data_IF_537290196253
#
_entry.id   IF_537290196253
#
_cell.length_a   1.000
_cell.length_b   1.000
_cell.length_c   1.000
_cell.angle_alpha   90.00
_cell.angle_beta   90.00
_cell.angle_gamma   90.00
#
_symmetry.space_group_name_H-M   'P 1'
#
loop_
_entity.id
_entity.type
_entity.pdbx_description
1 polymer ?
#
# COMPACT_ATOMS: atom_id res chain seq x y z
N UNK A 1 -3.96 -0.01 41.35
CA UNK A 1 -4.25 0.68 40.66
C UNK A 1 -4.18 -0.22 39.68
N UNK A 2 -4.85 0.51 38.73
CA UNK A 2 -5.17 -0.18 37.20
C UNK A 2 -3.93 0.66 36.34
N UNK A 3 -3.45 -0.30 36.02
CA UNK A 3 -2.69 0.46 34.95
C UNK A 3 -3.15 1.32 33.38
N UNK A 4 -2.57 2.51 33.23
CA UNK A 4 -3.21 2.98 31.66
C UNK A 4 -2.85 2.54 30.90
N UNK A 5 -2.79 1.71 29.46
CA UNK A 5 -1.87 1.29 28.93
C UNK A 5 -2.41 2.34 27.95
N UNK A 6 -0.88 2.51 27.18
CA UNK A 6 -0.92 3.77 25.40
C UNK A 6 -1.91 3.53 25.09
N UNK A 7 -2.95 4.48 24.36
CA UNK A 7 -3.87 3.77 23.12
C UNK A 7 -3.29 2.90 22.24
N UNK A 8 -3.88 2.32 21.54
CA UNK A 8 -3.17 1.07 20.33
C UNK A 8 -3.14 1.94 19.28
N UNK A 9 -2.41 1.78 18.36
CA UNK A 9 -2.47 2.28 17.06
C UNK A 9 -2.39 0.77 15.87
N UNK A 10 -3.44 1.47 14.29
CA UNK A 10 -2.85 0.39 13.54
C UNK A 10 -2.22 0.92 12.40
N UNK A 11 -1.55 0.06 11.78
CA UNK A 11 -0.55 0.49 10.73
C UNK A 11 -0.67 -1.01 9.83
N UNK A 12 -1.26 -0.69 8.40
CA UNK A 12 -1.49 -1.88 7.45
C UNK A 12 -0.76 -1.81 6.14
N UNK A 13 0.44 -2.53 5.90
CA UNK A 13 0.73 -2.40 4.80
C UNK A 13 0.20 -3.60 3.48
N UNK A 14 0.43 -3.79 2.55
CA UNK A 14 -0.39 -4.46 1.84
C UNK A 14 0.63 -4.44 0.21
N UNK A 15 1.06 -6.02 -0.22
CA UNK A 15 2.01 -6.38 -0.87
C UNK A 15 1.59 -7.12 -2.14
N UNK A 16 1.76 -6.21 -3.37
CA UNK A 16 1.00 -6.52 -4.62
C UNK A 16 2.23 -7.36 -5.40
N UNK A 17 2.15 -8.55 -6.47
CA UNK A 17 2.07 -8.89 -7.49
C UNK A 17 2.12 -8.21 -8.90
N UNK A 18 2.79 -7.65 -9.51
CA UNK A 18 2.46 -7.04 -10.60
C UNK A 18 2.28 -8.00 -11.88
N UNK A 19 0.90 -7.93 -12.22
CA UNK A 19 0.74 -9.07 -13.78
C UNK A 19 0.61 -8.28 -14.80
N UNK A 20 0.86 -8.82 -15.77
CA UNK A 20 0.23 -8.80 -17.12
C UNK A 20 -0.70 -8.90 -17.41
N UNK A 21 -1.53 -7.57 -18.01
CA UNK A 21 -3.65 -7.93 -18.11
C UNK A 21 -4.09 -9.00 -18.83
N UNK A 22 -3.07 -9.28 -19.88
CA UNK A 22 -3.70 -9.92 -21.07
C UNK A 22 -3.64 -12.02 -20.27
N UNK A 23 -1.92 -11.90 -19.86
CA UNK A 23 -1.73 -13.20 -20.13
C UNK A 23 -1.65 -13.92 -18.16
N UNK A 24 -1.76 -12.70 -17.73
CA UNK A 24 -2.03 -12.91 -16.24
C UNK A 24 -0.36 -13.61 -15.63
N UNK A 25 0.53 -13.46 -16.24
CA UNK A 25 1.77 -13.60 -15.85
C UNK A 25 2.99 -12.77 -15.00
N UNK A 26 3.45 -13.05 -14.03
CA UNK A 26 4.29 -11.93 -13.53
C UNK A 26 5.11 -11.24 -14.20
N UNK A 27 4.78 -9.81 -14.42
CA UNK A 27 5.22 -8.58 -15.00
C UNK A 27 6.61 -8.50 -14.86
N UNK A 28 7.93 -9.34 -15.20
CA UNK A 28 8.91 -9.37 -14.81
C UNK A 28 9.52 -7.75 -14.88
N UNK A 29 9.49 -6.88 -15.48
CA UNK A 29 9.53 -5.53 -15.75
C UNK A 29 8.40 -4.56 -16.07
N UNK A 30 7.63 -4.51 -14.77
CA UNK A 30 6.13 -3.97 -15.05
C UNK A 30 6.70 -2.06 -15.19
N UNK A 31 5.99 -1.46 -15.87
CA UNK A 31 5.77 -0.04 -16.59
C UNK A 31 6.72 0.89 -15.44
N UNK A 32 6.98 1.50 -15.58
CA UNK A 32 7.97 3.04 -14.55
C UNK A 32 6.92 4.09 -14.09
N UNK A 33 6.13 4.08 -15.55
CA UNK A 33 4.94 4.89 -15.37
C UNK A 33 4.16 4.74 -14.34
N UNK A 34 3.04 3.42 -14.04
CA UNK A 34 3.02 3.26 -13.20
C UNK A 34 2.93 3.15 -11.58
N UNK A 35 4.62 3.62 -11.46
CA UNK A 35 5.90 3.98 -10.35
C UNK A 35 5.65 5.45 -9.78
N UNK A 36 5.97 6.10 -10.79
CA UNK A 36 6.01 7.57 -11.13
C UNK A 36 4.34 8.19 -10.63
N UNK A 37 3.33 7.50 -11.48
CA UNK A 37 1.93 7.57 -10.89
C UNK A 37 1.56 7.43 -9.61
N UNK A 38 1.78 6.56 -9.34
CA UNK A 38 1.15 6.20 -7.47
C UNK A 38 2.12 6.84 -6.60
N UNK A 39 3.65 7.06 -6.69
CA UNK A 39 4.42 8.18 -6.16
C UNK A 39 4.24 9.58 -6.12
N UNK A 40 3.59 9.62 -6.96
CA UNK A 40 3.03 11.35 -7.36
C UNK A 40 1.76 11.62 -6.53
N UNK A 41 0.77 10.44 -6.29
CA UNK A 41 -0.51 10.75 -5.62
C UNK A 41 -0.15 10.23 -4.66
N UNK A 42 0.58 9.20 -3.76
CA UNK A 42 0.73 8.43 -2.62
C UNK A 42 1.99 8.79 -2.23
N UNK A 43 2.57 9.20 -2.54
CA UNK A 43 4.16 10.11 -1.43
C UNK A 43 4.74 8.38 -0.88
N UNK A 44 4.95 8.99 -0.04
CA UNK A 44 5.37 7.88 1.01
C UNK A 44 4.72 6.38 1.02
N UNK A 45 3.44 6.55 0.91
CA UNK A 45 2.44 5.59 1.48
C UNK A 45 2.68 4.58 0.20
N UNK A 46 3.76 4.88 -0.80
CA UNK A 46 3.94 3.35 -2.27
C UNK A 46 5.41 3.57 -2.00
N UNK A 47 5.57 2.21 -2.08
CA UNK A 47 7.10 2.06 -3.01
C UNK A 47 7.66 0.84 -3.51
N UNK A 48 8.61 0.54 -4.35
CA UNK A 48 9.14 -0.29 -4.80
C UNK A 48 9.08 -1.14 -3.61
N UNK A 49 8.84 -2.83 -4.25
CA UNK A 49 9.34 -3.82 -2.80
C UNK A 49 10.40 -4.54 -4.12
N UNK A 50 11.28 -5.49 -2.88
CA UNK A 50 12.18 -5.99 -3.23
C UNK A 50 12.29 -6.98 -4.68
N UNK A 51 11.57 -7.45 -4.55
CA UNK A 51 11.05 -7.80 -6.45
C UNK A 51 10.73 -6.81 -7.66
N UNK A 52 11.22 -6.39 -8.30
CA UNK A 52 10.94 -5.73 -9.97
C UNK A 52 9.35 -5.47 -10.15
N UNK A 53 8.86 -6.75 -9.59
CA UNK A 53 7.43 -7.07 -9.85
C UNK A 53 6.63 -6.79 -8.61
N UNK A 54 6.69 -6.14 -8.12
CA UNK A 54 6.07 -6.16 -6.28
C UNK A 54 6.03 -4.24 -6.29
N UNK A 55 4.70 -3.86 -5.73
CA UNK A 55 4.62 -2.49 -5.51
C UNK A 55 4.06 -2.73 -3.89
N UNK A 56 4.32 -1.94 -3.31
CA UNK A 56 3.54 -1.60 -1.62
C UNK A 56 2.98 -0.75 -1.44
N UNK A 57 2.03 -0.69 -0.89
CA UNK A 57 1.27 0.48 -0.43
C UNK A 57 1.07 0.27 1.38
N UNK A 58 1.14 1.66 1.77
CA UNK A 58 1.17 1.69 3.71
C UNK A 58 0.25 2.70 4.14
N UNK A 59 -0.53 2.33 5.13
CA UNK A 59 -1.41 3.46 5.45
C UNK A 59 -0.31 3.95 6.57
N UNK A 60 -0.93 5.15 6.88
CA UNK A 60 -0.29 5.61 8.42
C UNK A 60 -0.60 5.28 9.55
N UNK A 61 -0.03 5.64 10.55
CA UNK A 61 -0.96 5.27 11.73
C UNK A 61 -2.10 5.44 12.11
N UNK A 62 -3.20 4.82 12.06
CA UNK A 62 -4.59 4.99 12.70
C UNK A 62 -4.63 4.83 13.85
N UNK A 63 -5.64 5.61 14.70
CA UNK A 63 -5.78 5.16 15.96
C UNK A 63 -7.18 4.51 16.16
N UNK A 64 -7.93 4.39 14.83
CA UNK A 64 -9.28 3.38 14.51
C UNK A 64 -8.79 2.85 13.54
N UNK A 65 -9.99 1.29 13.47
CA UNK A 65 -10.18 0.69 12.74
C UNK A 65 -10.72 0.77 11.45
N UNK A 66 -11.46 2.24 11.61
CA UNK A 66 -12.53 3.05 10.51
C UNK A 66 -11.63 3.71 9.85
N UNK A 67 -10.03 4.60 10.56
CA UNK A 67 -9.49 4.90 9.39
C UNK A 67 -8.35 4.09 8.67
N UNK A 68 -8.30 2.73 9.21
CA UNK A 68 -7.07 2.13 8.66
C UNK A 68 -8.38 1.27 7.19
N UNK A 69 -9.44 1.39 7.63
CA UNK A 69 -10.58 0.96 6.28
C UNK A 69 -10.44 2.04 5.27
N UNK A 70 -10.57 3.32 5.83
CA UNK A 70 -10.79 4.55 4.77
C UNK A 70 -9.30 4.42 4.25
N UNK A 71 -8.53 4.26 4.53
CA UNK A 71 -6.95 4.89 3.96
C UNK A 71 -6.67 3.64 3.37
N UNK A 72 -6.90 2.26 3.39
CA UNK A 72 -7.12 1.19 2.62
C UNK A 72 -7.85 1.45 1.27
N UNK A 73 -8.88 1.95 1.30
CA UNK A 73 -9.69 2.37 0.68
C UNK A 73 -9.13 3.24 -0.32
N UNK A 74 -8.11 4.21 -0.05
CA UNK A 74 -7.98 5.17 -0.55
C UNK A 74 -7.31 4.63 -1.52
N UNK A 75 -5.39 3.74 -0.72
CA UNK A 75 -4.80 3.42 -1.14
C UNK A 75 -4.76 2.53 -2.43
N UNK A 76 -5.72 1.31 -2.66
CA UNK A 76 -6.32 0.49 -3.38
C UNK A 76 -7.17 1.10 -4.61
N UNK A 77 -7.54 1.99 -4.37
CA UNK A 77 -8.45 2.87 -5.33
C UNK A 77 -7.54 3.61 -6.33
N UNK A 78 -6.19 4.43 -5.58
CA UNK A 78 -4.93 4.54 -7.02
C UNK A 78 -4.01 3.82 -7.21
N UNK A 79 -3.80 2.47 -6.68
CA UNK A 79 -2.72 1.02 -7.33
C UNK A 79 -3.62 0.72 -8.33
N UNK A 80 -5.52 0.34 -8.42
CA UNK A 80 -5.80 -0.57 -8.72
C UNK A 80 -6.20 -0.05 -10.10
#
# INVERSE_FOLDING_TARGET
MARISPPFTIGIEEEYLLVDRDTRQLAAQPPEELFERCKAELGDMVQHEFMASQIEIGTPVCATPLEARDSLAYLRSTVG
#
